data_IF_329736563898
#
_entry.id   IF_329736563898
#
_cell.length_a   1.000
_cell.length_b   1.000
_cell.length_c   1.000
_cell.angle_alpha   90.00
_cell.angle_beta   90.00
_cell.angle_gamma   90.00
#
_symmetry.space_group_name_H-M   'P 1'
#
loop_
_entity.id
_entity.type
_entity.pdbx_description
1 polymer ?
#
# COMPACT_ATOMS: atom_id res chain seq x y z
N UNK A 1 7.33 -2.17 19.28
CA UNK A 1 6.38 -1.76 18.05
C UNK A 1 5.32 -2.71 17.85
N UNK A 2 3.99 -2.37 18.09
CA UNK A 2 2.95 -3.32 17.89
C UNK A 2 2.48 -3.26 16.13
N UNK A 3 0.86 -4.08 15.53
CA UNK A 3 1.08 -4.01 14.67
C UNK A 3 0.45 -2.39 14.33
N UNK A 4 0.10 -1.40 13.01
CA UNK A 4 -0.09 -0.85 12.35
C UNK A 4 -1.56 -0.86 12.03
N UNK A 5 -2.76 0.27 13.29
CA UNK A 5 -3.89 0.18 13.27
C UNK A 5 -4.78 0.91 11.86
N UNK A 6 -6.01 -0.21 11.19
CA UNK A 6 -6.25 0.68 10.20
C UNK A 6 -8.11 1.13 10.56
N UNK A 7 -8.17 2.26 10.08
CA UNK A 7 -9.26 3.02 9.82
C UNK A 7 -9.76 3.65 8.76
N UNK A 8 -10.82 3.51 8.31
CA UNK A 8 -12.11 3.54 7.82
C UNK A 8 -13.10 4.89 8.05
N UNK A 9 -13.31 5.86 7.38
CA UNK A 9 -13.85 7.06 7.36
C UNK A 9 -15.56 6.58 6.56
N UNK A 10 -16.57 7.55 6.65
CA UNK A 10 -17.59 7.55 5.81
C UNK A 10 -17.30 8.33 4.84
N UNK A 11 -17.29 8.04 3.51
CA UNK A 11 -17.34 9.27 2.62
C UNK A 11 -17.90 10.64 2.35
N UNK A 12 -18.09 11.32 3.41
CA UNK A 12 -19.15 12.17 3.10
C UNK A 12 -18.28 13.91 3.37
N UNK A 13 -16.82 13.59 1.87
CA UNK A 13 -16.84 14.43 2.24
C UNK A 13 -17.05 16.15 1.56
N UNK A 14 -18.46 16.22 1.93
CA UNK A 14 -19.13 17.56 0.90
C UNK A 14 -19.66 18.12 2.48
N UNK A 15 -19.49 17.41 3.63
CA UNK A 15 -20.02 18.14 4.79
C UNK A 15 -18.75 19.14 5.47
N UNK A 16 -18.67 20.14 6.21
CA UNK A 16 -17.84 20.66 7.22
C UNK A 16 -17.68 19.86 8.30
N UNK A 17 -18.36 18.98 8.54
CA UNK A 17 -18.51 18.13 9.92
C UNK A 17 -16.90 17.51 9.98
N UNK A 18 -16.41 17.35 11.02
CA UNK A 18 -15.52 16.15 11.39
C UNK A 18 -16.51 14.74 11.30
N UNK A 19 -15.30 14.36 10.44
CA UNK A 19 -15.40 12.74 10.02
C UNK A 19 -14.67 12.10 11.67
N UNK A 20 -15.39 10.81 11.91
CA UNK A 20 -14.67 10.28 12.68
C UNK A 20 -14.63 9.18 12.43
N UNK A 21 -13.25 8.81 12.28
CA UNK A 21 -12.74 7.13 11.35
C UNK A 21 -12.74 5.98 12.61
N UNK A 22 -13.07 5.17 12.26
CA UNK A 22 -13.48 3.87 12.99
C UNK A 22 -12.94 2.78 12.89
N UNK A 23 -11.99 2.29 14.03
CA UNK A 23 -11.11 1.21 13.73
C UNK A 23 -11.78 -0.15 12.93
N UNK A 24 -10.68 -0.62 11.88
CA UNK A 24 -11.83 -1.49 10.91
C UNK A 24 -10.83 -2.83 11.11
N UNK A 25 -9.62 -2.57 11.33
CA UNK A 25 -8.19 -3.80 11.51
C UNK A 25 -7.11 -3.47 11.99
N UNK A 26 -5.64 -3.82 11.91
CA UNK A 26 -4.62 -3.79 12.27
C UNK A 26 -3.99 -4.67 10.92
N UNK A 27 -2.59 -4.55 10.95
CA UNK A 27 -1.87 -4.32 9.77
C UNK A 27 -0.50 -5.23 10.58
N UNK A 28 -0.09 -5.99 10.72
CA UNK A 28 1.80 -6.41 10.95
C UNK A 28 2.58 -6.90 9.67
N UNK A 29 3.68 -5.77 9.74
CA UNK A 29 4.47 -6.28 8.00
C UNK A 29 5.92 -6.55 8.38
N UNK A 30 6.11 -7.40 7.99
CA UNK A 30 7.91 -7.27 8.29
C UNK A 30 8.49 -6.16 7.60
N UNK A 31 8.27 -5.01 7.40
CA UNK A 31 8.63 -3.91 7.06
C UNK A 31 10.06 -3.20 8.00
N UNK A 32 10.64 -2.63 7.51
CA UNK A 32 11.47 -2.16 7.89
C UNK A 32 12.52 -0.64 8.15
N UNK A 33 12.52 0.13 9.32
CA UNK A 33 12.31 -0.77 10.82
C UNK A 33 11.15 -0.57 11.19
N UNK A 34 10.70 -1.56 11.65
CA UNK A 34 10.01 -1.74 12.76
C UNK A 34 8.32 -1.90 12.42
N UNK A 35 8.40 -2.23 11.44
CA UNK A 35 6.51 -2.32 10.83
C UNK A 35 6.46 -1.00 10.02
N UNK A 36 7.12 0.07 9.84
CA UNK A 36 7.59 1.31 8.99
C UNK A 36 7.34 0.51 7.85
N UNK A 37 5.73 1.54 7.12
CA UNK A 37 5.60 2.03 5.94
C UNK A 37 5.96 3.57 5.62
N UNK A 38 5.94 3.56 4.04
CA UNK A 38 6.62 4.87 4.00
C UNK A 38 5.68 4.87 2.82
N UNK A 39 5.19 4.60 2.13
CA UNK A 39 4.08 4.54 0.79
C UNK A 39 3.10 3.71 1.02
N UNK A 40 2.10 3.79 0.00
CA UNK A 40 1.35 3.24 -0.81
C UNK A 40 0.00 3.55 -1.84
N UNK A 41 -0.46 2.35 -2.45
CA UNK A 41 -1.41 3.18 -3.12
C UNK A 41 -2.55 1.42 -3.93
N UNK A 42 -3.68 2.16 -4.41
CA UNK A 42 -4.68 1.50 -4.81
C UNK A 42 -5.20 0.87 -6.07
N UNK A 43 -5.29 -0.03 -6.37
CA UNK A 43 -5.26 -0.23 -7.90
C UNK A 43 -6.45 0.33 -8.55
N UNK A 44 -6.48 0.83 -9.74
CA UNK A 44 -7.94 1.65 -10.42
C UNK A 44 -8.92 0.98 -10.46
N UNK A 45 -9.09 -0.68 -10.45
CA UNK A 45 -9.64 -1.33 -9.98
C UNK A 45 -10.52 -1.07 -8.75
N UNK A 46 -9.63 -1.07 -7.64
CA UNK A 46 -9.83 -0.68 -6.45
C UNK A 46 -10.09 -2.54 -5.22
N UNK A 47 -8.92 -3.41 -6.36
CA UNK A 47 -9.45 -4.84 -6.01
C UNK A 47 -8.19 -5.48 -5.52
N UNK A 48 -6.75 -4.08 -5.47
CA UNK A 48 -5.19 -4.35 -4.56
C UNK A 48 -5.02 -3.18 -3.75
N UNK A 49 -4.21 -3.68 -3.00
CA UNK A 49 -3.25 -2.38 -2.32
C UNK A 49 -1.91 -2.63 -2.24
N UNK A 50 -1.39 -1.86 -2.61
CA UNK A 50 -0.23 -2.14 -2.60
C UNK A 50 0.60 -1.14 -1.87
N UNK A 51 1.64 -1.36 -0.32
CA UNK A 51 2.05 -0.73 0.78
C UNK A 51 3.93 -1.24 0.51
N UNK A 52 4.52 -0.02 0.77
CA UNK A 52 5.88 -0.29 0.67
C UNK A 52 6.56 0.37 2.01
N UNK A 53 7.86 -0.13 2.47
CA UNK A 53 8.68 0.11 3.23
C UNK A 53 10.28 0.51 2.01
N UNK A 54 11.15 0.82 3.09
CA UNK A 54 12.50 1.37 2.38
C UNK A 54 12.82 0.32 1.70
N UNK A 55 12.47 -1.04 1.67
CA UNK A 55 13.11 -2.31 1.03
C UNK A 55 12.43 -2.91 0.10
N UNK A 56 11.42 -3.01 0.75
CA UNK A 56 10.58 -3.99 -0.29
C UNK A 56 9.00 -3.32 -0.19
N UNK A 57 7.98 -3.95 -1.35
CA UNK A 57 6.71 -4.02 -1.46
C UNK A 57 5.98 -5.07 -0.75
N UNK A 58 4.67 -4.83 -0.60
CA UNK A 58 3.31 -5.93 0.09
C UNK A 58 2.33 -5.46 -0.66
N UNK A 59 1.81 -6.30 -1.33
CA UNK A 59 1.07 -6.68 -2.05
C UNK A 59 -0.69 -7.28 -1.23
N UNK A 60 -1.58 -6.40 -1.16
CA UNK A 60 -2.79 -7.34 -0.60
C UNK A 60 -4.21 -7.51 -1.78
N UNK A 61 -4.47 -8.67 -2.13
CA UNK A 61 -5.34 -8.52 -2.84
C UNK A 61 -6.96 -8.93 -2.51
N UNK A 62 -7.70 -8.26 -2.51
CA UNK A 62 -9.51 -8.19 -2.30
C UNK A 62 -10.05 -9.67 -3.06
N UNK A 63 -10.50 -10.42 -2.23
CA UNK A 63 -11.48 -11.46 -3.19
C UNK A 63 -12.57 -10.72 -3.60
N UNK A 64 -13.48 -11.24 -4.71
CA UNK A 64 -14.03 -9.88 -5.57
C UNK A 64 -15.66 -10.08 -4.44
N UNK A 65 -15.57 -8.58 -3.64
CA UNK A 65 -16.99 -7.70 -3.53
C UNK A 65 -16.58 -7.16 -1.70
N UNK A 66 -15.63 -7.97 -1.08
CA UNK A 66 -15.20 -7.43 0.22
C UNK A 66 -13.57 -6.70 0.61
N UNK A 67 -13.48 -5.59 0.51
CA UNK A 67 -12.29 -5.10 0.07
C UNK A 67 -11.72 -5.28 1.71
N UNK A 68 -12.41 -4.94 3.01
CA UNK A 68 -12.00 -5.03 4.04
C UNK A 68 -11.54 -6.30 4.66
N UNK A 69 -11.64 -7.09 3.92
CA UNK A 69 -11.23 -9.30 4.17
C UNK A 69 -9.76 -8.92 3.77
N UNK A 70 -9.11 -7.73 3.33
CA UNK A 70 -7.14 -7.92 3.04
C UNK A 70 -7.00 -7.51 4.54
N UNK A 71 -7.34 -7.21 5.20
CA UNK A 71 -6.68 -6.51 6.49
C UNK A 71 -6.54 -7.84 7.45
N UNK A 72 -6.68 -8.98 7.10
CA UNK A 72 -6.83 -10.15 7.93
C UNK A 72 -5.61 -11.26 6.55
N UNK A 73 -5.41 -10.90 6.09
CA UNK A 73 -4.15 -11.58 4.87
C UNK A 73 -3.29 -11.44 5.15
N UNK A 74 -2.11 -12.51 4.50
CA UNK A 74 -0.96 -12.65 4.89
C UNK A 74 -0.43 -11.91 3.80
N UNK A 75 0.08 -10.33 3.37
CA UNK A 75 0.45 -9.87 2.08
C UNK A 75 1.74 -10.53 1.65
N UNK A 76 1.59 -10.61 0.06
CA UNK A 76 2.67 -10.93 -0.91
C UNK A 76 3.85 -10.03 -0.65
N UNK A 77 4.95 -10.48 -0.16
CA UNK A 77 5.81 -9.51 -0.21
C UNK A 77 6.67 -9.86 -1.25
N UNK A 78 7.22 -8.64 -2.02
CA UNK A 78 7.87 -8.86 -3.60
C UNK A 78 9.32 -7.79 -3.57
N UNK A 79 9.90 -7.86 -4.74
CA UNK A 79 11.25 -6.41 -4.94
C UNK A 79 10.90 -5.46 -5.72
N UNK A 80 11.12 -4.33 -4.93
CA UNK A 80 10.40 -3.03 -5.65
C UNK A 80 11.92 -2.47 -6.38
N UNK A 81 12.77 -3.36 -6.24
CA UNK A 81 14.11 -3.22 -7.49
C UNK A 81 15.20 -2.15 -6.82
N UNK A 82 16.55 -2.40 -7.21
CA UNK A 82 17.43 -0.88 -6.35
C UNK A 82 17.22 0.30 -6.39
N UNK A 83 17.24 0.58 -4.57
CA UNK A 83 16.40 1.99 -4.03
C UNK A 83 17.23 2.31 -3.16
N UNK A 84 17.38 3.81 -2.72
CA UNK A 84 18.59 3.72 -2.02
C UNK A 84 17.57 4.08 -0.34
N UNK A 85 16.36 4.73 -0.73
CA UNK A 85 15.38 4.79 0.03
C UNK A 85 13.87 5.22 -0.40
N UNK A 86 13.01 4.56 -0.18
CA UNK A 86 11.98 3.98 -0.79
C UNK A 86 10.45 4.40 -0.28
N UNK A 87 9.95 5.57 -0.66
CA UNK A 87 8.77 6.21 -0.28
C UNK A 87 7.42 6.42 -0.68
N UNK A 88 7.66 5.76 -2.33
CA UNK A 88 6.94 6.34 -3.42
C UNK A 88 6.07 4.73 -4.25
N UNK A 89 5.27 4.65 -4.42
CA UNK A 89 4.93 3.11 -5.13
C UNK A 89 3.26 3.41 -5.61
N UNK A 90 2.93 3.26 -6.87
CA UNK A 90 1.85 3.79 -7.58
C UNK A 90 1.79 2.20 -8.70
N UNK A 91 0.62 2.39 -8.95
CA UNK A 91 0.32 1.53 -9.70
C UNK A 91 -0.11 1.93 -11.06
N UNK A 92 -0.18 1.31 -12.15
CA UNK A 92 0.10 1.54 -13.47
C UNK A 92 -1.51 1.76 -13.73
N UNK A 93 -1.80 2.52 -14.99
CA UNK A 93 -2.99 2.84 -15.26
C UNK A 93 -4.08 1.32 -15.70
N UNK A 94 -3.27 0.37 -16.13
CA UNK A 94 -3.85 -1.39 -16.11
C UNK A 94 -4.04 -2.17 -15.07
N UNK A 95 -3.28 -1.27 -13.65
CA UNK A 95 -3.05 -2.57 -12.21
C UNK A 95 -2.39 -3.73 -12.30
N UNK A 96 -1.68 -3.76 -13.80
CA UNK A 96 -0.98 -5.19 -13.75
C UNK A 96 0.79 -4.65 -13.14
N UNK A 97 0.83 -3.59 -12.74
CA UNK A 97 2.51 -3.37 -13.01
C UNK A 97 2.56 -2.24 -11.86
N UNK A 98 3.70 -2.10 -10.07
CA UNK A 98 3.65 -1.10 -9.53
C UNK A 98 5.20 -0.38 -10.34
N UNK A 99 4.55 1.05 -10.16
CA UNK A 99 5.89 1.84 -10.18
C UNK A 99 6.63 2.40 -8.72
N UNK A 100 7.61 2.06 -8.58
CA UNK A 100 8.32 2.65 -7.75
C UNK A 100 9.87 3.43 -8.00
N UNK A 101 9.90 4.94 -6.86
CA UNK A 101 11.20 5.55 -7.24
C UNK A 101 11.89 5.63 -5.89
N UNK A 102 12.83 6.19 -5.68
CA UNK A 102 13.93 6.62 -4.57
C UNK A 102 13.64 8.16 -4.32
N UNK A 103 13.98 8.29 -3.47
CA UNK A 103 13.95 10.17 -2.89
C UNK A 103 15.03 10.66 -3.85
N UNK A 104 14.97 11.51 -3.85
CA UNK A 104 16.06 12.93 -4.54
C UNK A 104 15.55 13.17 -6.21
N UNK A 105 15.79 14.25 -6.43
CA UNK A 105 15.92 14.77 -7.84
C UNK A 105 16.50 14.07 -9.19
N UNK A 106 15.36 13.46 -9.78
CA UNK A 106 16.28 12.78 -11.24
C UNK A 106 16.16 11.29 -10.47
N UNK A 107 15.39 10.91 -9.85
CA UNK A 107 15.83 9.14 -9.35
C UNK A 107 15.12 8.65 -10.51
N UNK A 108 15.27 7.15 -10.40
CA UNK A 108 14.85 6.20 -11.67
C UNK A 108 13.73 5.97 -11.39
N UNK A 109 12.52 5.65 -12.24
CA UNK A 109 11.38 4.86 -12.26
C UNK A 109 11.83 3.30 -12.43
N UNK A 110 11.15 2.74 -11.15
CA UNK A 110 11.40 1.59 -11.45
C UNK A 110 9.95 0.41 -11.61
N UNK A 111 9.98 -0.20 -12.40
CA UNK A 111 8.43 -1.06 -12.91
C UNK A 111 8.53 -2.55 -12.61
N UNK A 112 8.03 -2.37 -12.08
CA UNK A 112 7.84 -4.10 -11.56
C UNK A 112 6.43 -4.91 -11.59
N UNK A 113 6.52 -5.74 -13.03
CA UNK A 113 5.29 -6.31 -13.28
C UNK A 113 4.54 -7.68 -12.30
N UNK A 114 3.27 -7.25 -12.03
CA UNK A 114 2.68 -8.20 -11.43
C UNK A 114 2.93 -9.32 -12.32
N UNK A 115 2.95 -11.22 -12.35
CA UNK A 115 2.78 -12.05 -12.35
C UNK A 115 2.30 -13.05 -11.71
N UNK A 116 0.91 -13.58 -11.76
CA UNK A 116 0.89 -14.29 -10.79
C UNK A 116 1.05 -15.70 -11.18
#
# INVERSE_FOLDING_TARGET
>A
DGPAEVFKIEPQFSSQDVLQAEKIGEIALPAVPNGLVTGGDMSPDGTKLVLCDYLAGYIFISDDGDFDSIWQQTPIRFDLGERKIGEAVAFDQSGTSVVATSEGIGSPLIFVRMVR
#
